data_IF_620451262957
#
_entry.id   IF_620451262957
#
_cell.length_a   1.000
_cell.length_b   1.000
_cell.length_c   1.000
_cell.angle_alpha   90.00
_cell.angle_beta   90.00
_cell.angle_gamma   90.00
#
_symmetry.space_group_name_H-M   'P 1'
#
loop_
_entity.id
_entity.type
_entity.pdbx_description
1 polymer ?
#
# COMPACT_ATOMS: atom_id res chain seq x y z
N UNK A 1 -13.03 -5.84 7.34
CA UNK A 1 -12.31 -6.51 8.54
C UNK A 1 -11.62 -7.39 8.07
N UNK A 2 -9.93 -7.79 8.05
CA UNK A 2 -9.51 -8.65 7.64
C UNK A 2 -9.23 -9.90 7.95
N UNK A 3 -9.61 -11.06 7.12
CA UNK A 3 -10.02 -12.25 7.41
C UNK A 3 -8.79 -13.28 8.47
N UNK A 4 -8.87 -13.93 9.07
CA UNK A 4 -8.24 -14.58 9.93
C UNK A 4 -7.15 -15.93 8.98
N UNK A 5 -5.98 -15.86 9.19
CA UNK A 5 -5.01 -16.66 8.45
C UNK A 5 -5.28 -16.88 7.12
N UNK A 6 -5.75 -15.92 6.17
CA UNK A 6 -5.38 -15.71 4.78
C UNK A 6 -4.24 -14.65 4.78
N UNK A 7 -2.93 -15.28 4.13
CA UNK A 7 -1.85 -14.70 3.30
C UNK A 7 -2.29 -14.33 2.28
N UNK A 8 -2.77 -15.28 1.02
CA UNK A 8 -2.86 -15.03 -0.52
C UNK A 8 -3.83 -13.56 -0.80
N UNK A 9 -2.41 -12.88 -1.95
CA UNK A 9 -2.82 -11.85 -2.38
C UNK A 9 -2.81 -11.63 -3.64
N UNK A 10 -3.66 -11.55 -4.65
CA UNK A 10 -3.50 -11.37 -6.34
C UNK A 10 -1.99 -10.74 -6.01
N UNK A 11 -0.95 -11.15 -7.03
CA UNK A 11 0.38 -10.70 -7.60
C UNK A 11 -0.21 -9.37 -8.62
N UNK A 12 0.30 -8.59 -8.72
CA UNK A 12 -0.62 -7.44 -9.75
C UNK A 12 0.56 -6.88 -10.58
N UNK A 13 1.50 -7.69 -10.72
CA UNK A 13 2.41 -7.59 -12.41
C UNK A 13 1.90 -8.12 -13.29
N UNK A 14 2.13 -7.39 -14.52
CA UNK A 14 1.44 -7.90 -15.61
C UNK A 14 2.35 -8.54 -16.37
N UNK A 15 2.51 -9.72 -15.85
CA UNK A 15 3.22 -11.01 -17.07
C UNK A 15 2.39 -12.23 -16.58
N UNK A 16 2.72 -13.63 -17.61
CA UNK A 16 2.52 -14.85 -16.97
C UNK A 16 2.96 -15.38 -15.52
N UNK A 17 1.98 -15.16 -14.81
CA UNK A 17 2.22 -15.44 -13.40
C UNK A 17 2.16 -17.16 -12.83
N UNK A 18 3.74 -17.61 -12.52
CA UNK A 18 3.51 -18.40 -11.73
C UNK A 18 2.98 -19.12 -10.66
N UNK A 19 2.63 -18.02 -10.26
CA UNK A 19 2.26 -17.69 -7.98
C UNK A 19 1.29 -16.70 -8.12
N UNK A 20 0.15 -16.64 -8.73
CA UNK A 20 -0.63 -15.78 -9.00
C UNK A 20 -1.24 -14.95 -7.67
N UNK A 21 -1.20 -16.18 -6.40
CA UNK A 21 -2.03 -15.28 -5.20
C UNK A 21 -0.37 -15.24 -4.10
N UNK A 22 0.60 -15.36 -4.85
CA UNK A 22 1.42 -14.70 -3.71
C UNK A 22 2.32 -13.31 -3.99
N UNK A 23 0.89 -12.22 -4.43
CA UNK A 23 0.93 -10.87 -4.67
C UNK A 23 1.12 -10.04 -3.18
N UNK A 24 1.18 -8.64 -3.12
CA UNK A 24 1.01 -7.96 -1.58
C UNK A 24 -0.42 -7.45 -1.55
N UNK A 25 -0.38 -7.28 -0.11
CA UNK A 25 -1.78 -6.67 0.34
C UNK A 25 -2.26 -5.43 0.22
N UNK A 26 -1.18 -4.30 0.09
CA UNK A 26 -0.54 -3.23 -0.65
C UNK A 26 0.35 -3.17 -1.34
N UNK A 27 0.60 -2.09 -2.07
CA UNK A 27 1.50 -1.92 -3.59
C UNK A 27 1.84 -0.22 -3.06
N UNK A 28 2.81 0.31 -3.35
CA UNK A 28 2.99 1.73 -3.91
C UNK A 28 3.94 2.26 -4.92
N UNK A 29 3.62 2.79 -6.31
CA UNK A 29 4.19 3.55 -7.36
C UNK A 29 4.20 4.61 -7.15
N UNK A 30 5.69 4.98 -7.70
CA UNK A 30 5.96 6.20 -7.82
C UNK A 30 6.94 5.94 -9.59
N UNK A 31 7.25 7.29 -10.36
CA UNK A 31 7.51 7.38 -11.59
C UNK A 31 8.93 7.33 -11.48
N UNK A 32 9.56 7.59 -10.45
CA UNK A 32 11.18 7.80 -10.26
C UNK A 32 11.41 9.11 -11.03
N UNK A 33 12.86 8.94 -10.77
CA UNK A 33 13.36 10.48 -12.07
C UNK A 33 13.51 9.90 -13.52
N UNK A 34 12.95 10.71 -14.26
CA UNK A 34 12.77 10.12 -15.99
C UNK A 34 14.22 9.77 -16.30
N UNK A 35 14.63 8.45 -16.80
CA UNK A 35 15.73 8.57 -17.60
C UNK A 35 16.11 9.40 -18.51
N UNK A 36 17.48 9.74 -18.34
CA UNK A 36 18.02 10.68 -19.26
C UNK A 36 17.27 10.91 -21.02
N UNK A 37 16.91 12.24 -21.10
CA UNK A 37 16.00 12.19 -22.24
C UNK A 37 14.62 11.71 -22.47
N UNK A 38 14.17 11.29 -21.56
CA UNK A 38 12.61 10.64 -21.51
C UNK A 38 12.13 11.39 -20.84
N UNK A 39 10.85 11.96 -21.02
CA UNK A 39 9.83 12.87 -20.27
C UNK A 39 9.24 11.98 -19.16
N UNK A 40 9.03 12.35 -17.93
CA UNK A 40 8.42 11.91 -16.88
C UNK A 40 7.02 11.41 -17.03
N UNK A 41 6.29 10.40 -17.14
CA UNK A 41 4.92 9.97 -17.00
C UNK A 41 4.18 11.44 -16.60
N UNK A 42 4.47 11.61 -15.50
CA UNK A 42 3.88 12.79 -14.59
C UNK A 42 4.29 13.31 -13.07
N UNK A 43 3.50 13.80 -12.41
CA UNK A 43 3.49 13.90 -11.12
C UNK A 43 2.60 13.05 -10.60
N UNK A 44 3.25 11.41 -11.22
CA UNK A 44 1.90 10.39 -10.29
C UNK A 44 2.71 9.59 -9.49
N UNK A 45 1.89 9.33 -8.47
CA UNK A 45 2.04 8.26 -7.48
C UNK A 45 1.00 7.14 -7.12
N UNK A 46 1.27 6.68 -6.75
CA UNK A 46 0.04 5.37 -6.52
C UNK A 46 0.02 4.69 -5.38
N UNK A 47 -1.22 4.53 -4.61
CA UNK A 47 -1.24 3.40 -3.19
C UNK A 47 -2.29 2.34 -3.76
N UNK A 48 -2.37 1.64 -3.98
CA UNK A 48 -3.80 0.53 -4.28
C UNK A 48 -3.85 -0.32 -2.69
N UNK A 49 -5.18 -1.09 -2.50
CA UNK A 49 -4.70 -1.76 -1.64
C UNK A 49 -5.59 -3.22 -1.96
N UNK A 50 -5.13 -4.41 -1.72
CA UNK A 50 -5.70 -5.57 -2.65
C UNK A 50 -6.36 -6.32 -1.78
N UNK A 51 -7.54 -6.54 -1.94
CA UNK A 51 -8.65 -7.99 -1.07
C UNK A 51 -7.34 -9.11 -1.08
N UNK A 52 -7.53 -9.70 0.55
CA UNK A 52 -7.03 -10.97 0.17
C UNK A 52 -7.77 -12.02 -0.76
N UNK A 53 -6.89 -12.86 -1.51
CA UNK A 53 -7.44 -13.77 -2.35
C UNK A 53 -8.27 -14.94 -1.77
N UNK A 54 -9.59 -14.85 -1.63
CA UNK A 54 -10.38 -16.20 -1.03
C UNK A 54 -10.91 -16.89 -1.81
N UNK A 55 -10.29 -18.31 -2.04
CA UNK A 55 -11.14 -19.30 -2.48
C UNK A 55 -12.52 -19.75 -1.58
N UNK A 56 -13.43 -18.99 -2.40
CA UNK A 56 -15.21 -18.69 -1.78
C UNK A 56 -15.89 -19.89 -2.74
N UNK A 57 -16.39 -20.49 -2.16
CA UNK A 57 -17.63 -21.45 -2.79
C UNK A 57 -18.34 -20.65 -3.09
N UNK A 58 -19.30 -21.33 -4.41
CA UNK A 58 -20.21 -21.07 -4.77
C UNK A 58 -21.37 -20.61 -4.11
N UNK A 59 -22.04 -19.25 -4.48
CA UNK A 59 -22.99 -18.30 -3.88
C UNK A 59 -22.41 -18.05 -2.00
N UNK A 60 -21.56 -18.00 -2.52
CA UNK A 60 -20.18 -16.99 -1.25
C UNK A 60 -19.56 -16.29 -1.80
N UNK A 61 -20.35 -14.54 -0.81
CA UNK A 61 -19.52 -13.29 -1.28
C UNK A 61 -18.50 -12.84 0.31
N UNK A 62 -17.77 -12.16 -0.67
CA UNK A 62 -17.01 -11.17 0.68
C UNK A 62 -16.58 -9.92 -0.02
N UNK A 63 -16.87 -9.10 1.20
CA UNK A 63 -17.02 -7.74 0.73
C UNK A 63 -15.69 -6.99 1.37
N UNK A 64 -14.47 -6.77 0.70
CA UNK A 64 -13.74 -5.67 1.24
C UNK A 64 -13.95 -3.99 1.49
N UNK A 65 -13.43 -3.34 2.44
CA UNK A 65 -13.76 -2.05 2.31
C UNK A 65 -12.60 -1.51 2.58
N UNK A 66 -11.93 -0.65 1.77
CA UNK A 66 -10.76 0.48 1.82
C UNK A 66 -11.20 1.50 2.29
N UNK A 67 -10.45 2.47 3.53
CA UNK A 67 -10.75 3.91 2.91
C UNK A 67 -9.18 4.74 3.37
N UNK A 68 -9.26 5.28 2.12
CA UNK A 68 -7.93 6.54 2.75
C UNK A 68 -8.05 7.88 2.72
N UNK A 69 -7.41 8.05 4.02
CA UNK A 69 -7.51 9.76 4.32
C UNK A 69 -6.07 10.25 4.12
N UNK A 70 -6.47 11.81 3.56
CA UNK A 70 -4.91 12.44 3.60
C UNK A 70 -5.32 13.38 4.50
N UNK A 71 -4.04 13.62 4.66
CA UNK A 71 -3.93 14.90 6.16
C UNK A 71 -2.87 15.46 5.76
N UNK A 72 -3.19 17.01 6.13
CA UNK A 72 -1.97 18.04 5.48
C UNK A 72 -1.93 19.08 7.01
N UNK A 73 -1.03 19.37 7.47
CA UNK A 73 -0.98 20.32 8.34
C UNK A 73 0.23 20.30 8.95
N UNK A 74 0.77 21.22 10.02
CA UNK A 74 1.62 21.35 11.19
C UNK A 74 2.60 20.08 11.99
N UNK A 75 3.44 19.50 11.65
CA UNK A 75 4.61 18.42 11.84
C UNK A 75 3.66 17.60 13.22
N UNK A 76 3.03 18.62 14.47
CA UNK A 76 2.48 18.40 15.78
C UNK A 76 1.71 18.27 15.79
N UNK A 77 0.56 18.49 14.17
CA UNK A 77 -0.67 17.93 14.65
C UNK A 77 -0.58 16.37 13.69
N UNK A 78 0.36 16.37 13.11
CA UNK A 78 0.37 14.59 12.12
C UNK A 78 0.64 14.12 13.25
N UNK A 79 2.09 14.29 14.28
CA UNK A 79 2.89 13.57 14.88
C UNK A 79 1.82 13.10 15.79
N UNK A 80 0.69 13.91 16.61
CA UNK A 80 -0.60 13.06 17.22
C UNK A 80 -1.31 11.84 16.49
N UNK A 81 -1.30 12.06 15.10
CA UNK A 81 -2.21 11.33 13.81
C UNK A 81 -1.16 9.81 14.21
N UNK A 82 -0.09 10.08 14.14
CA UNK A 82 1.03 9.06 13.80
C UNK A 82 1.36 7.67 15.04
N UNK A 83 1.44 8.74 16.53
CA UNK A 83 0.93 8.42 17.78
C UNK A 83 0.38 7.89 18.02
N UNK A 84 -1.42 8.58 17.67
CA UNK A 84 -2.26 7.68 18.00
C UNK A 84 -2.96 6.61 17.21
N UNK A 85 -2.43 6.37 15.90
CA UNK A 85 -3.12 5.17 14.58
C UNK A 85 -1.47 4.32 14.85
N UNK A 86 -1.00 4.39 14.84
CA UNK A 86 0.54 3.86 13.99
C UNK A 86 1.51 3.36 15.65
N UNK A 87 1.47 4.45 16.88
CA UNK A 87 1.91 3.90 18.05
C UNK A 87 3.04 4.56 18.44
N UNK A 88 3.56 4.94 16.69
CA UNK A 88 5.17 5.66 16.55
C UNK A 88 4.92 7.26 16.06
N UNK A 89 6.12 7.94 16.80
CA UNK A 89 6.00 9.46 15.95
C UNK A 89 6.81 9.21 14.76
N UNK A 90 6.14 10.31 13.77
CA UNK A 90 7.03 10.81 12.53
C UNK A 90 8.75 10.93 12.57
N UNK A 91 9.56 11.23 13.41
CA UNK A 91 10.62 11.50 13.94
C UNK A 91 11.19 9.79 13.95
N UNK A 92 10.30 8.70 14.41
CA UNK A 92 11.00 7.30 14.51
C UNK A 92 10.75 6.82 12.74
N UNK A 93 9.22 7.94 11.99
CA UNK A 93 9.12 6.90 11.15
C UNK A 93 10.10 7.79 9.89
N UNK A 94 10.73 8.57 9.70
CA UNK A 94 10.95 9.37 9.44
C UNK A 94 12.74 9.10 9.30
N UNK A 95 13.07 8.52 10.12
CA UNK A 95 14.67 8.05 10.70
C UNK A 95 14.74 6.75 10.58
N UNK A 96 13.54 5.33 10.30
CA UNK A 96 13.62 4.45 10.69
C UNK A 96 14.61 3.54 9.16
N UNK A 97 14.75 4.75 8.45
CA UNK A 97 15.56 4.00 7.10
C UNK A 97 16.82 4.95 7.07
N UNK A 98 17.56 5.81 7.86
CA UNK A 98 18.55 6.49 8.04
C UNK A 98 19.64 6.20 7.34
N UNK A 99 19.61 7.02 6.05
CA UNK A 99 21.12 6.76 4.97
C UNK A 99 21.44 5.96 4.53
N UNK A 100 20.94 5.06 3.11
CA UNK A 100 21.56 4.77 2.43
C UNK A 100 21.84 5.34 1.12
#
# INVERSE_FOLDING_TARGET
RIPKGVTDYVNSMWEQQKEPFAGDAANSYNDGPAAAGQAPMGPFYELESSSPALALKPGIAYTHVQTTFHFQGPVEALDMIAVRVFGVTLEQITGAFGNR
#
